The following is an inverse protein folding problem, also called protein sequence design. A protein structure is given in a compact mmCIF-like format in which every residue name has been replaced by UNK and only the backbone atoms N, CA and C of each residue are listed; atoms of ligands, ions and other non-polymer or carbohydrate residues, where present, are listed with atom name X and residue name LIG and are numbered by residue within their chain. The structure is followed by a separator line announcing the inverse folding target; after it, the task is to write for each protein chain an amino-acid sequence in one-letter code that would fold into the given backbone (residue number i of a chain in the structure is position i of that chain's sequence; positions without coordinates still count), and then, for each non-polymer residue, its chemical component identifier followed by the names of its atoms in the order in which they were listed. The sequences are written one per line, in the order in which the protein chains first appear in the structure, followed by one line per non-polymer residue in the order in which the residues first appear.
data_IF_132755785385
#
_entry.id   IF_132755785385
#
_cell.length_a   1.000
_cell.length_b   1.000
_cell.length_c   1.000
_cell.angle_alpha   90.00
_cell.angle_beta   90.00
_cell.angle_gamma   90.00
#
_symmetry.space_group_name_H-M   'P 1'
#
loop_
_entity.id
_entity.type
_entity.pdbx_description
1 polymer ?
#
# COMPACT_ATOMS: atom_id res chain seq x y z
N UNK A 1 37.34 -30.87 -15.22
CA UNK A 1 35.93 -30.76 -16.16
C UNK A 1 34.49 -31.68 -15.74
N UNK A 2 34.39 -31.60 -14.60
CA UNK A 2 33.25 -32.66 -13.95
C UNK A 2 32.98 -31.23 -13.10
N UNK A 3 33.66 -30.49 -11.80
CA UNK A 3 33.09 -29.45 -10.90
C UNK A 3 32.65 -28.36 -11.99
N UNK A 4 33.18 -27.77 -12.62
CA UNK A 4 33.12 -26.46 -13.50
C UNK A 4 31.30 -26.80 -14.12
N UNK A 5 31.25 -28.00 -14.16
CA UNK A 5 29.58 -28.58 -15.09
C UNK A 5 28.73 -28.28 -13.76
N UNK A 6 28.97 -28.95 -12.61
CA UNK A 6 28.33 -28.90 -11.52
C UNK A 6 27.86 -27.35 -10.89
N UNK A 7 29.35 -26.75 -10.74
CA UNK A 7 29.00 -25.15 -10.59
C UNK A 7 27.89 -24.37 -11.53
N UNK A 8 28.04 -24.50 -13.01
CA UNK A 8 27.17 -24.00 -13.68
C UNK A 8 25.74 -24.24 -13.91
N UNK A 9 25.33 -25.66 -13.51
CA UNK A 9 24.00 -26.54 -13.21
C UNK A 9 23.67 -25.48 -11.86
N UNK A 10 24.23 -25.45 -11.08
CA UNK A 10 23.62 -24.56 -9.84
C UNK A 10 23.40 -23.27 -10.01
N UNK A 11 24.47 -22.67 -10.97
CA UNK A 11 24.03 -20.88 -10.84
C UNK A 11 22.74 -21.05 -11.94
N UNK A 12 22.36 -21.69 -12.89
CA UNK A 12 21.12 -21.35 -14.37
C UNK A 12 20.18 -21.43 -13.69
N UNK A 13 20.71 -23.50 -12.28
CA UNK A 13 19.41 -23.50 -11.27
C UNK A 13 18.66 -22.10 -10.57
N UNK A 14 20.01 -21.63 -9.80
CA UNK A 14 19.72 -20.28 -9.00
C UNK A 14 19.00 -19.11 -10.02
N UNK A 15 19.40 -18.77 -11.53
CA UNK A 15 18.96 -17.62 -12.12
C UNK A 15 17.36 -18.10 -12.31
N UNK A 16 16.98 -19.33 -12.74
CA UNK A 16 15.71 -19.88 -12.88
C UNK A 16 14.44 -19.57 -11.47
N UNK A 17 15.12 -19.56 -10.83
CA UNK A 17 14.58 -19.85 -8.94
C UNK A 17 14.36 -17.95 -9.35
N UNK A 18 14.66 -17.09 -9.19
CA UNK A 18 14.96 -15.67 -9.10
C UNK A 18 14.26 -15.65 -10.48
N UNK A 19 14.24 -15.69 -11.61
CA UNK A 19 13.56 -15.49 -12.78
C UNK A 19 11.80 -15.89 -12.18
N UNK A 20 11.65 -17.10 -12.23
CA UNK A 20 10.14 -16.97 -11.56
C UNK A 20 9.48 -16.37 -10.37
N UNK A 21 10.46 -15.94 -9.55
CA UNK A 21 9.85 -14.73 -8.37
C UNK A 21 9.71 -13.37 -8.93
N UNK A 22 10.37 -13.59 -9.85
CA UNK A 22 9.97 -11.84 -10.35
C UNK A 22 8.82 -11.91 -11.63
N UNK A 23 8.69 -13.06 -11.90
CA UNK A 23 7.74 -13.67 -12.64
C UNK A 23 6.06 -13.80 -11.81
N UNK A 24 6.19 -14.06 -11.11
CA UNK A 24 5.06 -14.35 -9.70
C UNK A 24 4.97 -12.70 -8.94
N UNK A 25 5.77 -11.70 -8.88
CA UNK A 25 5.61 -10.11 -8.96
C UNK A 25 4.95 -9.52 -9.74
N UNK A 26 4.10 -10.80 -11.29
CA UNK A 26 3.01 -9.77 -11.46
C UNK A 26 1.95 -10.00 -10.81
N UNK A 27 1.37 -9.63 -9.24
CA UNK A 27 0.38 -9.40 -8.80
C UNK A 27 -0.27 -8.53 -9.77
N UNK A 28 -1.53 -8.38 -10.23
CA UNK A 28 -2.42 -7.74 -10.64
C UNK A 28 -2.77 -7.18 -9.57
N UNK A 29 -2.16 -5.72 -9.76
CA UNK A 29 -2.73 -4.72 -8.43
C UNK A 29 -4.18 -5.43 -8.07
N UNK A 30 -4.38 -5.78 -7.42
CA UNK A 30 -5.67 -5.96 -6.76
C UNK A 30 -6.56 -4.56 -6.66
N UNK A 31 -7.38 -4.64 -7.86
CA UNK A 31 -8.45 -3.18 -7.57
C UNK A 31 -9.77 -3.61 -6.94
N UNK A 32 -9.53 -2.85 -6.40
CA UNK A 32 -11.11 -2.86 -5.56
C UNK A 32 -12.29 -2.28 -5.40
N UNK A 33 -13.31 -2.13 -5.52
CA UNK A 33 -14.19 -1.28 -5.75
C UNK A 33 -14.48 -0.46 -4.25
N UNK A 34 -15.05 0.41 -4.40
CA UNK A 34 -15.35 1.45 -3.17
C UNK A 34 -15.93 0.70 -2.11
N UNK A 35 -16.86 -0.02 -2.16
CA UNK A 35 -18.05 -0.84 -0.97
C UNK A 35 -16.93 -1.93 -0.30
N UNK A 36 -15.98 -2.56 -1.21
CA UNK A 36 -14.83 -3.41 -0.58
C UNK A 36 -14.01 -3.01 0.27
N UNK A 37 -13.27 -1.47 -0.07
CA UNK A 37 -12.69 -0.80 0.62
C UNK A 37 -13.12 -0.58 2.23
N UNK A 38 -14.61 0.37 2.11
CA UNK A 38 -15.54 0.70 2.67
C UNK A 38 -15.80 -0.54 4.26
N UNK A 39 -16.08 -1.83 3.42
CA UNK A 39 -16.20 -2.90 4.32
C UNK A 39 -14.74 -3.12 5.07
N UNK A 40 -13.67 -2.87 5.29
CA UNK A 40 -12.65 -3.84 5.87
C UNK A 40 -12.45 -2.84 6.93
N UNK A 41 -12.08 -3.37 7.96
CA UNK A 41 -11.79 -2.68 9.13
C UNK A 41 -10.20 -2.01 8.96
N UNK A 42 -10.11 -0.56 9.99
CA UNK A 42 -9.73 0.06 9.89
C UNK A 42 -7.83 0.10 10.02
N UNK A 43 -7.96 -1.13 10.61
CA UNK A 43 -6.34 -1.93 10.48
C UNK A 43 -5.79 -2.40 9.10
N UNK A 44 -6.78 -3.12 8.93
CA UNK A 44 -6.81 -3.99 7.29
C UNK A 44 -6.44 -2.88 5.98
N UNK A 45 -7.65 -1.77 6.34
CA UNK A 45 -7.51 -0.97 5.14
C UNK A 45 -6.02 0.17 5.09
N UNK A 46 -5.66 0.34 6.16
CA UNK A 46 -4.54 1.54 6.55
C UNK A 46 -3.13 0.70 6.40
N UNK A 47 -3.11 -0.83 6.54
CA UNK A 47 -2.12 -1.60 6.08
C UNK A 47 -1.87 -1.81 4.30
N UNK A 48 -3.24 -1.52 3.99
CA UNK A 48 -3.40 -2.23 2.44
C UNK A 48 -2.97 -0.81 2.01
N UNK A 49 -2.97 0.15 2.44
CA UNK A 49 -3.08 1.68 1.86
C UNK A 49 -1.32 2.12 2.04
N UNK A 50 -0.65 1.58 2.99
CA UNK A 50 0.92 1.67 3.33
C UNK A 50 1.36 0.61 2.12
N UNK A 51 0.51 -0.38 2.21
CA UNK A 51 1.59 -1.25 1.34
C UNK A 51 1.44 -0.77 -0.48
N UNK A 52 0.30 -0.03 -0.62
CA UNK A 52 -0.07 0.77 -1.85
C UNK A 52 0.93 2.12 -2.05
N UNK A 53 1.41 2.63 -1.05
CA UNK A 53 2.75 3.53 -0.78
C UNK A 53 1.91 4.83 -0.04
N UNK A 54 0.98 4.82 0.50
CA UNK A 54 0.24 5.53 1.44
C UNK A 54 1.85 6.00 2.39
N UNK A 55 1.88 7.29 2.10
CA UNK A 55 3.23 7.95 2.86
C UNK A 55 2.51 9.20 3.86
N UNK A 56 2.52 8.57 5.26
CA UNK A 56 2.01 9.19 6.64
C UNK A 56 3.48 10.22 6.79
N UNK A 57 3.16 11.62 7.07
CA UNK A 57 3.92 12.69 7.29
C UNK A 57 3.66 12.45 8.57
N UNK A 58 5.56 12.94 8.98
CA UNK A 58 5.73 13.54 10.59
C UNK A 58 5.12 13.97 11.68
N UNK A 59 4.51 14.71 10.75
CA UNK A 59 3.14 15.93 10.87
C UNK A 59 2.44 15.93 11.63
N UNK A 60 1.59 14.47 10.72
CA UNK A 60 0.28 13.77 11.30
C UNK A 60 0.73 13.19 12.58
N UNK A 61 2.35 12.46 12.49
CA UNK A 61 2.57 11.63 13.33
C UNK A 61 2.90 11.78 15.08
N UNK A 62 2.73 13.18 14.79
CA UNK A 62 3.16 14.39 16.46
C UNK A 62 2.22 14.71 17.08
N UNK A 63 0.54 14.45 16.15
CA UNK A 63 -0.91 14.76 16.35
C UNK A 63 -1.63 13.27 16.95
N UNK A 64 -1.42 12.31 15.80
CA UNK A 64 -2.07 11.34 16.27
C UNK A 64 -1.19 9.88 16.25
N UNK A 65 -1.14 8.95 17.36
CA UNK A 65 -0.71 7.72 17.48
C UNK A 65 -1.54 6.44 16.04
N UNK A 66 -0.22 6.01 16.03
CA UNK A 66 -0.82 4.39 14.44
C UNK A 66 -2.35 4.48 15.02
N UNK A 67 -2.30 4.12 16.07
CA UNK A 67 -4.01 3.33 16.13
C UNK A 67 -4.90 4.81 15.82
N UNK A 68 -4.55 5.63 16.40
CA UNK A 68 -5.78 6.49 15.92
C UNK A 68 -5.87 7.35 14.53
N UNK A 69 -4.54 7.05 13.76
CA UNK A 69 -4.68 7.43 12.60
C UNK A 69 -5.49 6.34 11.70
N UNK A 70 -5.47 4.99 12.29
CA UNK A 70 -5.95 3.75 11.49
C UNK A 70 -7.80 4.39 11.78
N UNK A 71 -8.00 4.20 12.93
CA UNK A 71 -9.10 4.87 13.29
C UNK A 71 -9.78 6.08 12.23
N UNK A 72 -9.27 7.34 12.29
CA UNK A 72 -9.17 8.52 11.80
C UNK A 72 -9.42 8.07 10.10
N UNK A 73 -8.90 7.10 9.69
CA UNK A 73 -8.27 7.04 8.20
C UNK A 73 -9.88 6.32 7.73
N UNK A 74 -10.06 5.29 8.60
CA UNK A 74 -11.73 4.61 8.50
C UNK A 74 -12.89 5.52 8.87
N UNK A 75 -12.65 6.38 9.99
CA UNK A 75 -13.92 7.33 10.07
C UNK A 75 -14.57 8.52 8.94
N UNK A 76 -13.11 9.19 8.43
CA UNK A 76 -13.57 9.87 6.76
C UNK A 76 -13.24 9.67 6.02
N UNK A 77 -12.68 8.16 5.62
CA UNK A 77 -12.43 7.28 4.27
C UNK A 77 -13.06 8.19 3.32
N UNK A 78 -14.23 8.43 3.32
CA UNK A 78 -14.97 9.10 2.32
C UNK A 78 -14.44 10.29 1.80
N UNK A 79 -14.36 11.41 3.07
CA UNK A 79 -13.73 12.40 2.49
C UNK A 79 -12.02 12.24 1.96
N UNK A 80 -11.41 11.55 2.57
CA UNK A 80 -10.13 11.45 2.16
C UNK A 80 -9.28 11.47 0.93
N UNK A 81 -10.52 10.24 0.57
CA UNK A 81 -10.79 9.50 -0.90
C UNK A 81 -11.15 10.41 -1.99
N UNK A 82 -11.66 11.80 -1.45
CA UNK A 82 -11.44 13.18 -2.52
C UNK A 82 -10.84 14.03 -2.22
N UNK A 83 -9.78 13.62 -1.28
CA UNK A 83 -8.72 14.95 -0.95
C UNK A 83 -9.52 15.25 -0.07
N UNK A 84 -10.76 15.57 0.78
CA UNK A 84 -11.11 16.29 1.38
C UNK A 84 -10.41 15.89 3.36
N UNK A 85 -10.52 16.99 4.06
CA UNK A 85 -10.82 16.35 5.36
C UNK A 85 -11.29 16.93 6.42
N UNK A 86 -11.81 16.48 7.53
CA UNK A 86 -12.62 17.54 8.83
C UNK A 86 -11.73 18.74 9.01
N UNK A 87 -10.64 18.90 9.34
CA UNK A 87 -9.46 19.47 10.18
C UNK A 87 -9.30 20.83 9.18
N UNK A 88 -9.06 21.45 10.03
CA UNK A 88 -8.40 22.68 9.13
C UNK A 88 -6.92 22.85 9.75
N UNK A 89 -6.30 21.91 9.71
CA UNK A 89 -4.93 21.71 10.42
C UNK A 89 -4.28 21.05 9.33
N UNK A 90 -3.00 21.81 8.72
CA UNK A 90 -2.38 21.38 7.51
C UNK A 90 -1.94 19.77 7.20
N UNK A 91 -1.67 19.45 8.34
CA UNK A 91 -1.30 17.81 8.01
C UNK A 91 -2.18 16.75 8.09
N UNK A 92 -3.42 17.09 8.28
CA UNK A 92 -4.71 16.26 7.85
C UNK A 92 -4.57 16.48 6.75
N UNK A 93 -5.10 17.94 5.98
CA UNK A 93 -4.63 18.38 4.15
C UNK A 93 -3.83 17.46 3.80
N UNK A 94 -2.61 17.14 4.04
CA UNK A 94 -1.55 16.64 3.75
C UNK A 94 -2.05 14.65 3.68
N UNK A 95 -2.03 14.39 4.50
CA UNK A 95 -2.82 13.36 4.75
C UNK A 95 -4.09 12.62 3.78
N UNK A 96 -5.05 13.64 3.67
CA UNK A 96 -5.71 13.43 2.75
C UNK A 96 -5.13 13.80 1.07
N UNK A 97 -4.73 14.16 0.50
CA UNK A 97 -3.82 14.39 -0.42
C UNK A 97 -3.20 12.78 -0.75
N UNK A 98 -2.39 12.34 0.13
CA UNK A 98 -1.50 10.81 -0.12
C UNK A 98 -2.74 10.21 0.04
N UNK A 99 -3.99 10.01 0.63
CA UNK A 99 -5.08 9.21 0.42
C UNK A 99 -5.72 8.96 -0.55
N UNK A 100 -6.23 9.98 -1.05
CA UNK A 100 -6.65 9.99 -2.35
C UNK A 100 -5.79 9.92 -3.73
N UNK A 101 -4.49 9.76 -3.61
CA UNK A 101 -3.63 9.57 -4.74
C UNK A 101 -3.49 8.09 -4.45
N UNK A 102 -3.13 7.29 -3.24
CA UNK A 102 -3.48 5.82 -3.32
C UNK A 102 -4.53 5.29 -3.97
N UNK A 103 -5.75 5.55 -3.04
CA UNK A 103 -7.12 5.39 -3.83
C UNK A 103 -7.42 5.05 -5.08
N UNK A 104 -6.56 6.66 -6.06
CA UNK A 104 -7.05 6.56 -7.11
C UNK A 104 -6.43 5.29 -7.98
N UNK A 105 -4.83 4.67 -7.54
CA UNK A 105 -4.14 3.33 -8.12
C UNK A 105 -5.31 2.08 -7.86
N UNK A 106 -5.98 2.13 -6.39
CA UNK A 106 -6.48 1.10 -5.87
C UNK A 106 -7.66 0.86 -6.66
N UNK A 107 -8.66 1.69 -6.97
CA UNK A 107 -9.99 1.64 -7.57
C UNK A 107 -10.30 0.50 -9.26
N UNK A 108 -10.88 -0.14 -9.13
CA UNK A 108 -11.62 -0.61 -10.60
C UNK A 108 -12.61 0.36 -10.79
N UNK A 109 -12.11 1.35 -11.92
CA UNK A 109 -12.75 2.12 -12.75
C UNK A 109 -13.95 0.96 -13.25
#
# INVERSE_FOLDING_TARGET
MYKSKQIIAFLLSLMLIVLTFAACANKDEDRYTKAELEAMDAHELYELLKKNGLEVGADIKEILSDKELEEYIKEDFDLLIEGACSRSDKAYKNLADEVEKVYKKLIKE
#
